data_IF_503152218237
#
_entry.id   IF_503152218237
#
_cell.length_a   1.000
_cell.length_b   1.000
_cell.length_c   1.000
_cell.angle_alpha   90.00
_cell.angle_beta   90.00
_cell.angle_gamma   90.00
#
_symmetry.space_group_name_H-M   'P 1'
#
loop_
_entity.id
_entity.type
_entity.pdbx_description
1 polymer ?
#
# COMPACT_ATOMS: atom_id res chain seq x y z
N UNK A 1 -14.54 20.59 19.59
CA UNK A 1 -13.54 21.52 18.40
C UNK A 1 -14.70 21.55 17.37
N UNK A 2 -14.67 22.47 16.39
CA UNK A 2 -15.58 22.79 15.30
C UNK A 2 -15.29 21.70 14.45
N UNK A 3 -16.48 21.45 13.96
CA UNK A 3 -16.45 20.15 13.02
C UNK A 3 -16.56 20.68 11.38
N UNK A 4 -15.93 19.82 10.65
CA UNK A 4 -16.12 20.25 8.95
C UNK A 4 -17.20 20.41 8.16
N UNK A 5 -17.73 20.05 8.83
CA UNK A 5 -19.55 20.21 8.13
C UNK A 5 -19.52 21.69 8.59
N UNK A 6 -19.27 21.97 10.14
CA UNK A 6 -19.84 23.60 10.80
C UNK A 6 -18.94 24.77 10.26
N UNK A 7 -17.75 24.13 9.69
CA UNK A 7 -16.36 24.78 9.10
C UNK A 7 -17.27 25.01 7.51
N UNK A 8 -17.65 24.24 6.98
CA UNK A 8 -18.69 24.11 5.80
C UNK A 8 -19.69 25.14 5.64
N UNK A 9 -20.00 24.84 6.82
CA UNK A 9 -21.48 26.27 6.73
C UNK A 9 -21.31 27.63 6.70
N UNK A 10 -20.06 28.00 7.53
CA UNK A 10 -19.54 29.20 7.43
C UNK A 10 -18.51 29.52 6.33
N UNK A 11 -18.69 28.69 5.54
CA UNK A 11 -18.28 29.42 3.66
C UNK A 11 -16.80 28.39 3.81
N UNK A 12 -16.20 28.05 4.49
CA UNK A 12 -15.18 27.02 4.22
C UNK A 12 -15.19 26.55 3.31
N UNK A 13 -14.88 26.54 1.81
CA UNK A 13 -15.06 25.46 0.63
C UNK A 13 -13.94 24.72 0.37
N UNK A 14 -12.59 24.98 0.94
CA UNK A 14 -11.50 23.88 0.85
C UNK A 14 -10.75 23.14 2.07
N UNK A 15 -10.87 22.67 2.93
CA UNK A 15 -10.42 22.06 3.78
C UNK A 15 -9.18 20.78 3.35
N UNK A 16 -7.93 20.53 4.11
CA UNK A 16 -6.67 20.08 3.70
C UNK A 16 -5.74 19.95 5.06
N UNK A 17 -5.29 18.62 5.19
CA UNK A 17 -4.59 18.55 6.69
C UNK A 17 -3.04 18.26 6.79
N UNK A 18 -2.31 20.07 6.50
CA UNK A 18 -1.09 19.79 6.35
C UNK A 18 -0.11 18.71 6.34
N UNK A 19 -0.01 18.45 7.59
CA UNK A 19 0.81 17.07 7.93
C UNK A 19 0.49 16.00 8.49
N UNK A 20 -0.97 15.60 7.45
CA UNK A 20 -1.63 14.11 7.32
C UNK A 20 -0.82 13.09 7.14
N UNK A 21 0.21 13.46 6.20
CA UNK A 21 1.33 12.21 5.90
C UNK A 21 2.13 12.38 6.65
N UNK A 22 2.97 13.02 6.89
CA UNK A 22 3.89 12.59 7.73
C UNK A 22 3.41 12.12 8.84
N UNK A 23 2.12 12.25 9.98
CA UNK A 23 2.06 12.11 10.83
C UNK A 23 1.02 10.42 10.72
N UNK A 24 0.70 10.18 9.48
CA UNK A 24 0.42 8.89 9.36
C UNK A 24 1.38 7.62 8.85
N UNK A 25 2.49 8.03 8.41
CA UNK A 25 3.83 7.55 7.88
C UNK A 25 4.88 7.51 9.01
N UNK A 26 5.05 8.36 9.65
CA UNK A 26 5.83 8.33 10.84
C UNK A 26 5.00 7.02 12.33
N UNK A 27 3.47 7.18 12.17
CA UNK A 27 2.71 6.37 13.23
C UNK A 27 3.17 5.02 12.55
N UNK A 28 2.87 4.51 11.40
CA UNK A 28 3.06 3.66 11.13
C UNK A 28 4.34 2.59 10.79
N UNK A 29 5.49 3.60 10.40
CA UNK A 29 6.66 2.72 10.59
C UNK A 29 6.93 3.03 12.31
N UNK A 30 6.46 3.84 13.07
CA UNK A 30 7.03 3.70 14.62
C UNK A 30 6.38 2.03 15.06
N UNK A 31 5.24 1.77 14.71
CA UNK A 31 4.74 1.04 15.19
C UNK A 31 4.90 -0.49 14.87
N UNK A 32 5.45 -0.39 13.41
CA UNK A 32 5.95 -1.45 12.41
C UNK A 32 7.43 -1.94 13.18
N UNK A 33 8.18 -0.88 13.68
CA UNK A 33 9.87 -0.91 13.81
C UNK A 33 9.63 -1.70 15.47
N UNK A 34 8.62 -1.41 16.24
CA UNK A 34 8.37 -1.72 17.79
C UNK A 34 8.30 -3.06 17.71
N UNK A 35 7.14 -3.65 16.72
CA UNK A 35 6.46 -4.54 16.45
C UNK A 35 7.77 -5.34 16.14
N UNK A 36 8.87 -5.27 15.16
CA UNK A 36 10.22 -5.97 14.88
C UNK A 36 10.68 -6.18 15.76
N UNK A 37 11.50 -5.14 16.65
CA UNK A 37 12.00 -5.25 17.98
C UNK A 37 11.79 -6.07 18.91
N UNK A 38 9.98 -6.14 19.17
CA UNK A 38 9.77 -7.13 20.43
C UNK A 38 9.13 -8.47 19.58
N UNK A 39 8.85 -8.72 18.41
CA UNK A 39 8.40 -9.80 17.93
C UNK A 39 8.75 -10.29 16.77
N UNK A 40 9.71 -9.82 16.18
CA UNK A 40 10.79 -9.74 14.55
C UNK A 40 9.82 -10.18 13.53
N UNK A 41 9.56 -11.50 13.01
CA UNK A 41 9.27 -11.81 11.36
C UNK A 41 7.78 -11.33 11.86
N UNK A 42 7.38 -11.80 13.21
CA UNK A 42 6.11 -11.94 13.38
C UNK A 42 5.20 -10.54 13.23
N UNK A 43 5.99 -9.55 14.20
CA UNK A 43 5.62 -8.34 13.67
C UNK A 43 5.40 -7.59 12.29
N UNK A 44 6.46 -8.08 11.50
CA UNK A 44 5.84 -7.73 9.56
C UNK A 44 5.01 -8.68 9.37
N UNK A 45 5.02 -9.56 9.28
CA UNK A 45 3.27 -10.98 9.25
C UNK A 45 2.17 -9.82 10.11
N UNK A 46 2.49 -9.26 11.10
CA UNK A 46 0.73 -8.73 11.53
C UNK A 46 0.47 -7.95 10.52
N UNK A 47 1.46 -6.95 10.05
CA UNK A 47 1.09 -5.55 9.12
C UNK A 47 0.68 -6.28 8.15
N UNK A 48 1.43 -7.64 7.66
CA UNK A 48 0.72 -7.93 5.98
C UNK A 48 -0.59 -8.87 6.58
N UNK A 49 -0.75 -9.33 7.36
CA UNK A 49 -2.54 -9.87 7.67
C UNK A 49 -3.16 -8.94 7.73
N UNK A 50 -3.16 -7.62 8.34
CA UNK A 50 -3.87 -6.16 7.97
C UNK A 50 -3.87 -6.29 6.75
N UNK A 51 -2.88 -5.75 5.77
CA UNK A 51 -3.23 -5.73 4.23
C UNK A 51 -3.88 -6.41 3.38
N UNK A 52 -4.34 -7.86 4.03
CA UNK A 52 -5.01 -8.95 3.26
C UNK A 52 -6.06 -9.35 4.15
N UNK A 53 -6.47 -8.62 4.86
CA UNK A 53 -7.92 -8.16 5.42
C UNK A 53 -8.96 -8.53 4.83
N UNK A 54 -10.04 -8.89 4.52
CA UNK A 54 -11.22 -9.30 3.77
C UNK A 54 -11.87 -7.99 2.84
N UNK A 55 -11.91 -7.21 4.42
CA UNK A 55 -12.15 -5.95 4.51
C UNK A 55 -11.43 -4.65 3.75
N UNK A 56 -10.17 -4.61 3.45
CA UNK A 56 -8.83 -3.92 3.53
C UNK A 56 -8.86 -3.68 1.77
N UNK A 57 -9.43 -2.53 1.61
CA UNK A 57 -8.48 -2.07 -0.02
C UNK A 57 -6.90 -1.31 -0.15
N UNK A 58 -6.14 -2.06 0.66
CA UNK A 58 -4.73 -1.75 0.11
C UNK A 58 -3.70 -1.74 -0.70
N UNK A 59 -3.64 -1.04 -1.94
CA UNK A 59 -3.17 -1.32 -3.17
C UNK A 59 -1.72 -1.82 -2.75
N UNK A 60 -1.16 -1.29 -2.20
CA UNK A 60 0.23 -1.67 -1.84
C UNK A 60 0.38 -2.79 -1.60
N UNK A 61 -0.71 -3.82 -0.93
CA UNK A 61 -0.41 -5.07 -0.69
C UNK A 61 0.75 -6.44 -1.60
N UNK A 62 -0.15 -5.72 -2.80
CA UNK A 62 0.93 -6.34 -3.72
C UNK A 62 2.08 -4.93 -4.36
N UNK A 63 3.19 -5.21 -3.97
CA UNK A 63 3.94 -4.08 -4.54
C UNK A 63 4.37 -4.17 -5.93
N UNK A 64 4.07 -5.76 -6.43
CA UNK A 64 3.90 -5.64 -7.86
C UNK A 64 3.44 -4.84 -8.73
N UNK A 65 1.88 -5.18 -8.46
CA UNK A 65 0.97 -4.39 -9.04
C UNK A 65 0.85 -3.37 -8.94
N UNK A 66 0.89 -2.64 -7.53
CA UNK A 66 1.11 -0.89 -7.28
C UNK A 66 2.67 -0.49 -7.76
N UNK A 67 2.91 -0.95 -8.17
CA UNK A 67 4.53 -0.33 -9.08
C UNK A 67 4.30 -0.64 -10.60
N UNK A 68 3.22 -1.46 -10.67
CA UNK A 68 3.06 -1.34 -12.46
C UNK A 68 3.78 -2.34 -13.01
N UNK A 69 4.66 -3.05 -12.26
CA UNK A 69 5.35 -4.34 -12.64
C UNK A 69 4.25 -4.80 -14.38
N UNK A 70 3.31 -5.58 -14.23
CA UNK A 70 2.49 -6.01 -15.03
C UNK A 70 2.55 -5.04 -16.62
N UNK A 71 2.37 -3.49 -16.24
CA UNK A 71 2.28 -3.06 -17.09
C UNK A 71 3.75 -2.95 -18.17
N UNK A 72 5.12 -2.61 -17.08
CA UNK A 72 6.32 -2.72 -17.90
C UNK A 72 6.39 -3.92 -18.70
N UNK A 73 6.06 -4.81 -18.09
CA UNK A 73 6.38 -6.09 -18.84
C UNK A 73 5.54 -6.29 -20.27
N UNK A 74 4.45 -5.92 -19.93
CA UNK A 74 3.15 -5.80 -21.34
C UNK A 74 4.04 -4.70 -22.56
N UNK A 75 4.25 -3.89 -21.84
CA UNK A 75 5.13 -3.00 -22.63
C UNK A 75 6.55 -3.84 -23.38
N UNK A 76 7.60 -4.46 -22.35
CA UNK A 76 8.25 -5.26 -23.15
C UNK A 76 8.25 -6.30 -23.81
N UNK A 77 6.97 -6.78 -24.04
CA UNK A 77 6.49 -7.66 -25.10
C UNK A 77 5.78 -7.10 -26.19
N UNK A 78 5.77 -5.88 -26.22
CA UNK A 78 4.99 -5.19 -26.87
C UNK A 78 6.00 -4.67 -28.51
N UNK A 79 7.26 -4.46 -27.47
CA UNK A 79 8.44 -3.97 -28.40
C UNK A 79 9.47 -4.96 -28.18
N UNK A 80 9.48 -6.21 -27.97
CA UNK A 80 10.48 -6.72 -28.27
C UNK A 80 11.57 -7.04 -27.30
N UNK A 81 11.24 -6.32 -26.17
CA UNK A 81 12.69 -5.99 -25.46
C UNK A 81 12.40 -6.46 -24.01
N UNK A 82 12.00 -7.93 -23.79
CA UNK A 82 11.62 -8.63 -22.63
C UNK A 82 12.82 -9.39 -22.52
N UNK A 83 13.35 -9.13 -20.88
CA UNK A 83 14.33 -9.38 -20.20
C UNK A 83 14.26 -10.35 -19.18
N UNK A 84 12.96 -10.83 -19.33
CA UNK A 84 12.58 -12.01 -18.50
C UNK A 84 11.48 -12.65 -19.35
N UNK A 85 11.56 -14.06 -19.24
CA UNK A 85 11.01 -14.98 -20.12
C UNK A 85 9.17 -14.80 -20.52
N UNK A 86 8.97 -14.81 -21.70
CA UNK A 86 7.86 -14.53 -22.11
C UNK A 86 6.56 -15.21 -21.64
N UNK A 87 6.55 -15.97 -20.45
CA UNK A 87 5.40 -16.79 -19.77
C UNK A 87 5.62 -15.48 -18.10
N UNK A 88 5.61 -14.67 -18.19
CA UNK A 88 5.14 -14.37 -16.58
C UNK A 88 3.43 -14.78 -15.97
N UNK A 89 3.23 -15.49 -15.39
CA UNK A 89 2.06 -15.76 -14.79
C UNK A 89 0.60 -14.65 -14.38
N UNK A 90 -0.05 -14.27 -15.16
CA UNK A 90 -1.15 -13.29 -14.23
C UNK A 90 -1.92 -13.96 -12.73
N UNK A 91 -1.67 -14.68 -12.88
CA UNK A 91 -2.15 -15.27 -11.61
C UNK A 91 -1.17 -15.48 -10.16
N UNK A 92 -0.51 -14.22 -9.96
CA UNK A 92 0.84 -14.17 -9.05
C UNK A 92 -0.10 -13.14 -7.88
N UNK A 93 -1.55 -13.40 -7.79
CA UNK A 93 -1.78 -12.95 -6.67
C UNK A 93 -1.91 -14.78 -5.51
N UNK A 94 -1.25 -15.66 -5.94
CA UNK A 94 -1.01 -16.88 -4.66
C UNK A 94 0.26 -17.11 -4.45
N UNK A 95 1.19 -16.14 -4.20
CA UNK A 95 1.98 -16.40 -3.70
C UNK A 95 1.46 -16.43 -2.11
N UNK A 96 1.04 -17.18 -1.08
CA UNK A 96 0.97 -16.99 0.12
C UNK A 96 2.36 -17.33 0.72
N UNK A 97 2.77 -16.39 1.40
CA UNK A 97 4.09 -16.45 2.35
C UNK A 97 3.36 -17.05 3.31
N UNK A 98 4.20 -18.55 3.52
CA UNK A 98 4.06 -19.50 4.73
C UNK A 98 4.98 -18.65 5.75
#
# INVERSE_FOLDING_TARGET
PITWDELGELGVGFIFITLALQHAAGHGMSVLLDDLKHSQEQGYMALQRKEWAPNADIPTRSHHLFSGVPYHQHVGQEYGATRLSEELDEHLEVSKVV
#
